data_IF_859353463342
#
_entry.id   IF_859353463342
#
_cell.length_a   1.000
_cell.length_b   1.000
_cell.length_c   1.000
_cell.angle_alpha   90.00
_cell.angle_beta   90.00
_cell.angle_gamma   90.00
#
_symmetry.space_group_name_H-M   'P 1'
#
loop_
_entity.id
_entity.type
_entity.pdbx_description
1 polymer ?
#
# COMPACT_ATOMS: atom_id res chain seq x y z
N UNK A 1 11.70 12.68 6.63
CA UNK A 1 11.35 11.48 7.13
C UNK A 1 10.20 12.24 8.17
N UNK A 2 9.02 11.17 8.27
CA UNK A 2 7.99 11.45 9.16
C UNK A 2 7.68 10.52 10.13
N UNK A 3 7.25 10.34 11.29
CA UNK A 3 7.08 9.67 12.19
C UNK A 3 5.55 9.14 11.82
N UNK A 4 5.12 8.38 12.55
CA UNK A 4 3.44 7.57 12.77
C UNK A 4 3.11 8.53 13.44
N UNK A 5 3.26 9.15 14.84
CA UNK A 5 2.47 10.74 15.22
C UNK A 5 2.50 11.60 14.12
N UNK A 6 3.42 12.35 13.71
CA UNK A 6 3.28 13.26 12.55
C UNK A 6 2.34 12.83 11.16
N UNK A 7 2.37 11.57 10.83
CA UNK A 7 1.34 11.25 10.07
C UNK A 7 -0.49 11.01 10.91
N UNK A 8 -0.46 10.63 11.81
CA UNK A 8 -2.01 10.55 12.61
C UNK A 8 -2.18 11.68 12.68
N UNK A 9 -1.26 13.20 12.25
CA UNK A 9 -1.95 14.04 12.44
C UNK A 9 -2.87 15.01 11.84
N UNK A 10 -2.17 14.30 10.39
CA UNK A 10 -2.81 14.80 8.85
C UNK A 10 -4.17 14.44 8.74
N UNK A 11 -5.19 13.82 9.71
CA UNK A 11 -6.86 13.70 9.84
C UNK A 11 -6.99 12.39 9.37
N UNK A 12 -6.89 11.32 9.97
CA UNK A 12 -7.17 10.10 9.76
C UNK A 12 -8.59 9.57 9.53
N UNK A 13 -9.06 8.30 8.96
CA UNK A 13 -10.67 8.64 8.76
C UNK A 13 -10.64 6.33 8.57
N UNK A 14 -11.66 6.00 8.83
CA UNK A 14 -11.89 4.64 9.13
C UNK A 14 -12.54 4.34 7.46
N UNK A 15 -11.98 3.49 7.39
CA UNK A 15 -12.35 2.55 5.36
C UNK A 15 -12.74 1.23 5.51
N UNK A 16 -14.04 0.78 5.25
CA UNK A 16 -14.26 -0.65 4.72
C UNK A 16 -13.92 -0.89 3.46
N UNK A 17 -13.04 -1.68 3.68
CA UNK A 17 -12.55 -2.45 2.10
C UNK A 17 -12.56 -3.85 2.49
N UNK A 18 -12.45 -4.47 1.04
CA UNK A 18 -12.57 -5.86 1.13
C UNK A 18 -10.82 -6.34 0.82
N UNK A 19 -10.31 -7.00 1.40
CA UNK A 19 -8.38 -7.74 1.05
C UNK A 19 -8.74 -8.72 0.41
N UNK A 20 -8.37 -8.43 -0.40
CA UNK A 20 -7.84 -10.11 -1.39
C UNK A 20 -6.51 -10.78 -1.92
N UNK A 21 -6.19 -11.50 -1.65
CA UNK A 21 -5.05 -12.33 -1.83
C UNK A 21 -4.99 -13.28 -2.87
N UNK A 22 -3.44 -13.40 -3.24
CA UNK A 22 -3.40 -13.55 -4.36
C UNK A 22 -4.35 -15.27 -4.53
N UNK A 23 -4.06 -16.11 -3.52
CA UNK A 23 -4.54 -17.22 -3.63
C UNK A 23 -5.89 -17.62 -3.83
N UNK A 24 -7.16 -16.42 -4.04
CA UNK A 24 -8.20 -16.20 -4.25
C UNK A 24 -9.20 -16.12 -3.28
N UNK A 25 -8.52 -16.00 -2.26
CA UNK A 25 -9.96 -15.69 -1.15
C UNK A 25 -9.68 -14.18 -0.86
N UNK A 26 -10.67 -13.52 0.06
CA UNK A 26 -11.08 -12.48 0.01
C UNK A 26 -11.75 -12.62 1.68
N UNK A 27 -11.50 -11.47 2.25
CA UNK A 27 -12.30 -10.99 3.25
C UNK A 27 -12.81 -10.13 3.43
N UNK A 28 -14.36 -9.87 3.61
CA UNK A 28 -15.30 -8.67 3.02
C UNK A 28 -15.27 -8.07 4.38
N UNK A 29 -15.41 -6.47 3.85
CA UNK A 29 -16.32 -5.43 5.09
C UNK A 29 -14.90 -5.63 6.04
N UNK A 30 -13.80 -5.63 5.72
CA UNK A 30 -12.98 -5.25 7.08
C UNK A 30 -12.81 -3.64 7.15
N UNK A 31 -12.33 -3.57 8.38
CA UNK A 31 -12.98 -2.00 8.62
C UNK A 31 -11.13 -1.66 9.21
N UNK A 32 -10.86 -0.74 7.77
CA UNK A 32 -9.38 0.05 8.85
C UNK A 32 -8.97 1.43 9.16
N UNK A 33 -8.41 1.69 10.03
CA UNK A 33 -7.83 3.20 10.03
C UNK A 33 -6.65 3.44 9.52
N UNK A 34 -7.03 5.05 8.67
CA UNK A 34 -5.74 5.46 8.37
C UNK A 34 -5.75 6.54 8.16
N UNK A 35 -4.82 7.06 6.84
CA UNK A 35 -4.83 8.35 6.16
C UNK A 35 -5.05 8.22 4.53
N UNK A 36 -5.44 8.97 4.54
CA UNK A 36 -5.65 9.08 2.55
C UNK A 36 -4.39 9.42 2.31
N UNK A 37 -3.64 8.31 1.12
CA UNK A 37 -2.87 8.58 0.72
C UNK A 37 -2.30 10.15 0.24
N UNK A 38 -3.61 10.70 -0.32
CA UNK A 38 -3.26 12.15 -1.21
C UNK A 38 -3.17 13.40 -0.09
N UNK A 39 -3.16 13.11 1.91
CA UNK A 39 -3.16 13.86 2.19
C UNK A 39 -1.29 13.66 2.46
N UNK A 40 -0.90 12.96 2.24
CA UNK A 40 0.71 12.22 2.76
C UNK A 40 1.38 12.91 1.45
N UNK A 41 1.18 12.61 0.65
CA UNK A 41 1.18 13.40 -1.24
C UNK A 41 1.43 15.07 -0.82
N UNK A 42 0.41 15.76 -0.20
CA UNK A 42 0.40 17.00 -0.25
C UNK A 42 1.49 17.85 0.99
N UNK A 43 1.60 16.99 1.97
CA UNK A 43 2.96 16.72 2.77
C UNK A 43 4.44 17.07 2.43
N UNK A 44 4.68 15.60 1.73
CA UNK A 44 5.61 15.79 1.52
C UNK A 44 5.81 16.14 0.00
N UNK A 45 5.27 16.32 -0.95
CA UNK A 45 5.35 17.33 -2.38
C UNK A 45 6.05 16.81 -3.09
N UNK A 46 6.05 15.41 -3.98
CA UNK A 46 7.17 14.37 -4.35
C UNK A 46 7.72 15.11 -5.40
N UNK A 47 8.62 15.25 -6.41
CA UNK A 47 9.02 15.36 -7.29
C UNK A 47 7.92 15.67 -8.59
N UNK A 48 7.75 16.00 -9.49
CA UNK A 48 6.26 15.90 -10.05
C UNK A 48 6.81 14.45 -11.51
N UNK A 49 8.26 14.47 -11.59
CA UNK A 49 8.46 13.54 -12.47
C UNK A 49 8.06 12.06 -12.04
N UNK A 50 7.77 11.87 -10.50
CA UNK A 50 7.57 10.32 -10.18
C UNK A 50 6.75 9.56 -10.80
N UNK A 51 6.55 8.13 -11.44
CA UNK A 51 5.82 7.47 -11.95
C UNK A 51 5.62 6.47 -11.17
N UNK A 52 6.26 5.79 -10.16
CA UNK A 52 5.95 4.83 -9.39
C UNK A 52 6.39 4.88 -8.00
N UNK A 53 5.75 4.15 -7.14
CA UNK A 53 5.60 4.56 -5.43
C UNK A 53 6.53 3.08 -5.23
N UNK A 54 7.30 3.12 -4.76
CA UNK A 54 8.42 1.78 -3.86
C UNK A 54 8.01 1.45 -2.54
N UNK A 55 7.40 0.52 -2.08
CA UNK A 55 7.14 0.08 -0.56
C UNK A 55 8.28 -0.43 -0.42
N UNK A 56 8.95 -0.43 0.79
CA UNK A 56 9.92 -0.97 1.35
C UNK A 56 9.72 -1.98 2.98
N UNK A 57 9.72 -2.34 3.07
CA UNK A 57 9.68 -3.68 4.83
C UNK A 57 10.60 -3.57 5.34
N UNK A 58 10.45 -3.37 6.44
CA UNK A 58 11.92 -3.84 7.41
C UNK A 58 12.39 -5.22 7.55
N UNK A 59 11.62 -6.23 6.55
CA UNK A 59 11.85 -7.50 6.61
C UNK A 59 12.28 -7.67 5.31
N UNK A 60 13.09 -6.87 4.66
CA UNK A 60 13.89 -6.90 3.39
C UNK A 60 12.81 -7.16 1.98
N UNK A 61 11.30 -6.99 2.40
CA UNK A 61 10.36 -6.76 1.34
C UNK A 61 9.89 -5.75 0.73
N UNK A 62 10.34 -5.61 -0.83
CA UNK A 62 10.06 -4.74 -1.82
C UNK A 62 9.15 -4.87 -2.76
N UNK A 63 7.94 -3.48 -2.51
CA UNK A 63 7.08 -3.51 -3.85
C UNK A 63 6.76 -2.29 -4.71
N UNK A 64 6.20 -2.34 -6.00
CA UNK A 64 6.15 -1.03 -6.58
C UNK A 64 4.67 -1.11 -7.43
N UNK A 65 4.26 0.25 -7.40
CA UNK A 65 3.26 0.04 -7.70
C UNK A 65 3.00 1.40 -8.47
N UNK A 66 2.47 1.45 -10.08
CA UNK A 66 2.01 2.36 -10.73
C UNK A 66 1.45 3.68 -10.03
N UNK A 67 1.77 4.95 -10.49
CA UNK A 67 1.36 6.44 -9.88
C UNK A 67 -0.32 6.36 -10.27
N UNK A 68 -0.68 5.91 -11.23
CA UNK A 68 -2.32 6.02 -11.45
C UNK A 68 -3.13 4.96 -9.86
N UNK A 69 -2.53 4.48 -9.82
CA UNK A 69 -3.40 3.54 -8.84
C UNK A 69 -2.73 4.59 -7.60
N UNK A 70 -1.78 5.09 -6.98
CA UNK A 70 -1.39 5.86 -6.14
C UNK A 70 -2.21 6.68 -5.98
N UNK A 71 -2.88 7.37 -7.01
CA UNK A 71 -3.34 8.65 -6.80
C UNK A 71 -4.74 8.73 -6.75
N UNK A 72 -5.56 7.20 -6.75
CA UNK A 72 -6.86 6.93 -6.55
C UNK A 72 -7.04 7.62 -5.17
N UNK A 73 -8.61 7.67 -5.36
CA UNK A 73 -9.32 8.50 -3.92
C UNK A 73 -9.35 7.83 -2.73
N UNK A 74 -9.07 6.09 -2.77
CA UNK A 74 -9.25 4.75 -2.36
C UNK A 74 -8.40 4.26 -1.79
N UNK A 75 -7.04 5.37 -1.88
CA UNK A 75 -5.79 4.31 -1.32
C UNK A 75 -5.21 5.15 0.02
N UNK A 76 -5.02 4.21 0.91
CA UNK A 76 -4.60 4.89 2.67
C UNK A 76 -3.42 4.29 3.12
N UNK A 77 -2.38 4.79 3.95
CA UNK A 77 -1.90 4.51 4.92
C UNK A 77 -2.58 3.73 6.03
N UNK A 78 -2.44 2.48 6.19
CA UNK A 78 -3.81 2.29 7.64
C UNK A 78 -2.98 1.85 8.84
N UNK A 79 -3.08 1.84 9.91
CA UNK A 79 -2.29 1.16 11.26
C UNK A 79 -3.11 0.80 12.02
N UNK A 80 -4.53 0.56 11.94
CA UNK A 80 -5.67 0.23 12.56
C UNK A 80 -6.36 -1.51 12.07
N UNK A 81 -6.63 -2.03 12.34
CA UNK A 81 -7.63 -3.16 11.85
C UNK A 81 -8.35 -2.84 12.39
N UNK A 82 -9.91 -3.24 12.24
CA UNK A 82 -11.20 -2.87 13.03
C UNK A 82 -10.87 -2.55 14.72
N UNK A 83 -10.50 -1.50 14.97
CA UNK A 83 -10.02 -0.14 15.96
C UNK A 83 -9.19 -1.07 16.77
N UNK A 84 -8.60 -1.50 16.17
CA UNK A 84 -7.12 -2.16 17.41
C UNK A 84 -6.01 -1.86 16.17
N UNK A 85 -4.69 -1.78 16.58
CA UNK A 85 -3.47 -2.01 15.99
C UNK A 85 -3.54 -3.24 15.29
N UNK A 86 -2.51 -2.87 13.89
CA UNK A 86 -2.55 -3.83 13.06
C UNK A 86 -2.12 -4.88 13.55
N UNK A 87 -2.66 -6.57 13.90
CA UNK A 87 -1.86 -7.23 14.06
C UNK A 87 -0.24 -7.39 13.50
N UNK A 88 0.65 -8.11 14.42
CA UNK A 88 2.19 -8.40 13.72
C UNK A 88 2.24 -9.31 12.66
N UNK A 89 1.23 -10.19 12.63
CA UNK A 89 1.41 -11.44 11.51
C UNK A 89 0.95 -9.98 10.13
N UNK A 90 0.02 -9.47 10.05
CA UNK A 90 -0.05 -8.39 9.02
C UNK A 90 0.61 -6.98 8.89
N UNK A 91 1.87 -6.70 9.67
CA UNK A 91 2.43 -5.76 10.03
C UNK A 91 1.59 -4.89 10.26
N UNK A 92 2.80 -3.88 11.05
CA UNK A 92 1.86 -2.96 12.24
C UNK A 92 1.35 -1.70 11.72
N UNK A 93 2.25 -1.34 10.08
CA UNK A 93 1.74 0.02 9.18
C UNK A 93 1.93 -0.72 7.82
N UNK A 94 0.80 -0.22 7.06
CA UNK A 94 0.59 -1.01 5.67
C UNK A 94 -0.28 -0.01 4.63
N UNK A 95 0.00 0.23 3.32
CA UNK A 95 -0.79 0.87 2.47
C UNK A 95 -1.73 0.06 2.23
N UNK A 96 -3.02 0.68 1.62
CA UNK A 96 -4.61 -0.29 1.56
C UNK A 96 -4.65 0.49 -0.07
N UNK A 97 -4.27 -0.40 -0.68
CA UNK A 97 -4.24 -0.60 -2.16
C UNK A 97 -5.94 -1.16 -2.65
N UNK A 98 -6.76 -0.96 -2.90
CA UNK A 98 -8.11 -2.11 -2.76
C UNK A 98 -8.27 -2.65 -4.20
N UNK A 99 -7.86 -2.33 -5.02
CA UNK A 99 -7.52 -2.93 -6.31
C UNK A 99 -6.65 -4.06 -6.86
N UNK A 100 -5.57 -3.71 -5.87
CA UNK A 100 -4.37 -4.91 -5.87
C UNK A 100 -4.40 -5.58 -5.03
N UNK A 101 -3.63 -6.83 -5.83
CA UNK A 101 -3.60 -8.14 -4.57
C UNK A 101 -2.62 -7.57 -3.07
N UNK A 102 -2.80 -8.24 -2.24
CA UNK A 102 -1.93 -8.13 -0.91
C UNK A 102 -0.56 -7.76 -1.48
N UNK A 103 0.34 -8.46 -1.90
CA UNK A 103 1.20 -8.46 -2.22
C UNK A 103 1.88 -7.87 -2.75
N UNK A 104 1.30 -6.68 -3.29
CA UNK A 104 1.39 -5.37 -4.17
C UNK A 104 1.70 -4.00 -2.73
N UNK A 105 1.31 -4.47 -1.61
CA UNK A 105 1.42 -3.41 -0.12
C UNK A 105 2.40 -4.18 0.29
N UNK A 106 3.48 -3.52 0.97
CA UNK A 106 4.29 -4.46 1.96
C UNK A 106 4.22 -4.54 3.41
N UNK A 107 4.24 -5.36 3.78
CA UNK A 107 3.87 -5.50 5.88
C UNK A 107 5.34 -4.66 5.81
N UNK A 108 4.92 -4.38 7.57
CA UNK A 108 5.68 -3.90 8.32
C UNK A 108 6.62 -2.68 6.90
N UNK A 109 5.99 -1.57 6.56
CA UNK A 109 6.29 -0.81 5.84
C UNK A 109 7.05 0.27 6.82
N UNK A 110 8.25 0.66 6.00
CA UNK A 110 9.43 1.55 6.87
C UNK A 110 9.66 2.66 6.00
N UNK A 111 9.68 2.77 4.61
CA UNK A 111 9.75 3.34 3.52
C UNK A 111 9.49 3.52 2.26
N UNK A 112 8.67 4.80 1.74
CA UNK A 112 7.87 4.88 0.43
C UNK A 112 9.48 5.46 -0.44
N UNK A 113 8.93 5.68 -1.49
CA UNK A 113 10.35 5.95 -2.74
C UNK A 113 9.26 6.41 -3.48
N UNK A 114 9.70 7.47 -3.98
CA UNK A 114 8.61 8.36 -5.22
C UNK A 114 9.87 8.18 -6.46
N UNK A 115 9.69 7.19 -7.19
CA UNK A 115 10.53 7.42 -8.57
C UNK A 115 10.16 7.50 -9.73
N UNK A 116 10.92 8.35 -10.50
CA UNK A 116 10.49 8.48 -12.26
C UNK A 116 11.04 6.83 -12.80
N UNK A 117 11.40 5.83 -12.10
CA UNK A 117 11.82 5.05 -13.02
C UNK A 117 11.56 3.54 -12.05
N UNK A 118 10.76 2.48 -13.06
CA UNK A 118 10.04 1.18 -12.52
C UNK A 118 11.28 0.86 -11.75
N UNK A 119 11.11 -0.13 -10.47
CA UNK A 119 11.54 -0.94 -9.42
C UNK A 119 11.19 -2.10 -9.20
N UNK A 120 11.03 -3.11 -10.17
CA UNK A 120 9.90 -4.69 -9.60
C UNK A 120 10.73 -4.99 -8.65
N UNK A 121 9.75 -5.64 -7.58
CA UNK A 121 10.34 -5.88 -6.24
C UNK A 121 10.27 -7.31 -5.85
N UNK A 122 9.96 -7.93 -4.94
CA UNK A 122 10.46 -9.17 -4.53
C UNK A 122 9.27 -10.49 -5.56
N UNK A 123 8.37 -9.80 -5.11
CA UNK A 123 7.27 -10.94 -6.23
C UNK A 123 6.98 -10.67 -7.32
N UNK A 124 7.78 -9.51 -8.24
CA UNK A 124 7.82 -9.09 -9.58
C UNK A 124 8.98 -9.56 -10.52
N UNK A 125 10.03 -9.55 -9.85
CA UNK A 125 10.84 -10.26 -10.12
C UNK A 125 11.08 -11.91 -10.22
N UNK A 126 10.02 -12.62 -9.39
CA UNK A 126 9.92 -13.68 -9.19
C UNK A 126 8.55 -14.59 -10.14
N UNK A 127 8.44 -13.40 -10.98
CA UNK A 127 7.15 -13.74 -11.86
C UNK A 127 5.78 -13.04 -11.64
N UNK A 128 5.19 -12.49 -10.51
CA UNK A 128 4.40 -12.44 -10.14
C UNK A 128 3.95 -11.14 -10.92
N UNK A 129 2.58 -10.55 -11.96
CA UNK A 129 2.40 -9.56 -12.36
C UNK A 129 2.85 -8.36 -11.47
N UNK A 130 3.49 -7.35 -12.63
CA UNK A 130 4.21 -6.32 -12.17
C UNK A 130 2.65 -5.30 -11.47
N UNK A 131 1.52 -5.15 -12.17
CA UNK A 131 0.84 -3.98 -11.72
C UNK A 131 -0.32 -5.02 -10.37
N UNK A 132 -0.60 -6.32 -11.04
CA UNK A 132 -1.28 -7.02 -9.56
C UNK A 132 -2.39 -6.32 -9.71
N UNK A 133 -3.48 -5.84 -10.29
CA UNK A 133 -4.61 -5.79 -10.61
C UNK A 133 -5.49 -6.79 -10.23
N UNK A 134 -6.30 -6.76 -8.97
CA UNK A 134 -7.33 -8.57 -8.44
C UNK A 134 -8.30 -8.11 -9.10
N UNK A 135 -9.48 -7.42 -9.79
CA UNK A 135 -9.98 -7.29 -10.71
C UNK A 135 -10.05 -7.76 -12.16
N UNK A 136 -8.41 -7.82 -12.28
CA UNK A 136 -8.67 -8.34 -13.95
C UNK A 136 -7.66 -9.59 -13.21
N UNK A 137 -7.37 -10.26 -12.30
CA UNK A 137 -6.85 -11.11 -11.79
C UNK A 137 -5.77 -11.74 -12.38
N UNK A 138 -4.64 -9.90 -12.04
CA UNK A 138 -3.36 -10.03 -12.71
C UNK A 138 -2.53 -10.69 -11.89
N UNK A 139 -2.48 -12.22 -11.56
CA UNK A 139 -1.41 -12.39 -10.64
C UNK A 139 0.00 -13.31 -11.10
N UNK A 140 0.50 -13.25 -12.77
CA UNK A 140 1.37 -13.51 -13.63
C UNK A 140 1.72 -12.71 -14.18
N UNK A 141 3.37 -12.67 -14.51
CA UNK A 141 3.32 -12.06 -15.71
C UNK A 141 3.20 -12.71 -17.19
#
# INVERSE_FOLDING_TARGET
ELSLAELKKLGPVKVVQDFTCVTGWSKKDVQWTGIPLKKILQKVKPDPSWKHLIQYGADNYSTNVPRQEVERDDVFLVYELEGRPIPKEHGYVRLLIPQLYAWKTSKFLIGLEFSATDKPGFWEVRGYNNHGDAFKEERYS
#
